data_IF_766961490969
#
_entry.id   IF_766961490969
#
_cell.length_a   1.000
_cell.length_b   1.000
_cell.length_c   1.000
_cell.angle_alpha   90.00
_cell.angle_beta   90.00
_cell.angle_gamma   90.00
#
_symmetry.space_group_name_H-M   'P 1'
#
loop_
_entity.id
_entity.type
_entity.pdbx_description
1 polymer ?
#
# COMPACT_ATOMS: atom_id res chain seq x y z
N UNK A 1 -44.48 31.11 -3.36
CA UNK A 1 -44.09 29.84 -3.81
C UNK A 1 -42.76 30.09 -2.91
N UNK A 2 -42.51 29.07 -2.04
CA UNK A 2 -40.90 28.58 -1.44
C UNK A 2 -40.80 27.10 -2.31
N UNK A 3 -39.74 27.29 -2.71
CA UNK A 3 -38.73 25.88 -3.05
C UNK A 3 -38.60 24.97 -1.71
N UNK A 4 -39.79 23.56 -2.30
CA UNK A 4 -40.02 22.59 -1.51
C UNK A 4 -38.72 22.18 -1.70
N UNK A 5 -37.49 21.96 -0.59
CA UNK A 5 -36.27 21.22 -0.63
C UNK A 5 -36.74 20.16 0.09
N UNK A 6 -36.83 18.70 -1.13
CA UNK A 6 -37.33 17.75 -0.11
C UNK A 6 -35.67 16.73 0.11
N UNK A 7 -35.53 16.77 1.29
CA UNK A 7 -34.14 16.62 1.84
C UNK A 7 -34.52 14.87 1.88
N UNK A 8 -33.75 13.93 0.17
CA UNK A 8 -33.77 12.62 0.75
C UNK A 8 -32.85 12.44 1.99
N UNK A 9 -32.96 11.46 3.19
CA UNK A 9 -32.40 10.44 4.28
C UNK A 9 -31.40 10.35 3.40
N UNK A 10 -29.86 11.11 4.42
CA UNK A 10 -29.06 10.35 4.04
C UNK A 10 -28.22 9.42 4.45
N UNK A 11 -29.46 8.74 4.88
CA UNK A 11 -28.98 6.81 5.48
C UNK A 11 -29.27 6.05 4.64
N UNK A 12 -28.22 6.09 4.17
CA UNK A 12 -28.72 4.73 3.47
C UNK A 12 -28.64 3.15 4.26
N UNK A 13 -29.08 2.58 3.72
CA UNK A 13 -29.92 1.12 4.67
C UNK A 13 -28.47 0.48 4.39
N UNK A 14 -27.73 0.58 5.26
CA UNK A 14 -26.35 0.09 5.66
C UNK A 14 -26.79 -1.79 6.16
N UNK A 15 -27.60 -1.63 6.82
CA UNK A 15 -28.24 -3.16 7.80
C UNK A 15 -29.81 -3.54 7.20
N UNK A 16 -30.46 -2.88 6.52
CA UNK A 16 -31.80 -3.30 6.58
C UNK A 16 -31.93 -4.42 5.32
N UNK A 17 -31.06 -4.85 3.98
CA UNK A 17 -30.99 -5.30 3.49
C UNK A 17 -30.03 -6.41 3.43
N UNK A 18 -29.36 -6.29 4.52
CA UNK A 18 -27.80 -7.28 4.33
C UNK A 18 -28.24 -8.81 4.59
N UNK A 19 -28.47 -9.82 3.88
CA UNK A 19 -28.75 -11.35 3.96
C UNK A 19 -27.04 -11.50 4.42
N UNK A 20 -27.36 -12.29 5.80
CA UNK A 20 -25.84 -13.30 6.30
C UNK A 20 -25.89 -14.35 5.84
N UNK A 21 -25.00 -15.19 6.03
CA UNK A 21 -23.66 -14.52 5.89
C UNK A 21 -23.40 -14.19 4.22
N UNK A 22 -22.45 -12.44 4.70
CA UNK A 22 -21.73 -11.60 3.77
C UNK A 22 -20.65 -12.47 2.84
N UNK A 23 -20.92 -12.68 1.85
CA UNK A 23 -19.77 -13.43 1.24
C UNK A 23 -18.57 -12.40 0.11
N UNK A 24 -17.21 -12.26 0.53
CA UNK A 24 -16.42 -11.90 -0.34
C UNK A 24 -15.70 -12.08 -0.86
N UNK A 25 -15.92 -13.08 -2.09
CA UNK A 25 -14.86 -13.68 -2.95
C UNK A 25 -13.30 -13.41 -3.29
N UNK A 26 -13.57 -11.82 -3.22
CA UNK A 26 -12.87 -11.10 -3.73
C UNK A 26 -11.51 -10.65 -2.61
N UNK A 27 -12.30 -11.19 -1.30
CA UNK A 27 -11.44 -10.38 -0.12
C UNK A 27 -10.47 -12.34 0.46
N UNK A 28 -9.15 -11.99 0.17
CA UNK A 28 -7.61 -13.43 0.37
C UNK A 28 -7.76 -12.41 1.84
N UNK A 29 -7.19 -13.77 2.62
CA UNK A 29 -6.42 -13.50 3.74
C UNK A 29 -5.45 -14.68 3.59
N UNK A 30 -4.40 -13.73 4.09
CA UNK A 30 -2.74 -14.13 3.89
C UNK A 30 -2.48 -14.11 6.00
N UNK A 31 -2.65 -15.56 6.15
CA UNK A 31 -2.10 -15.61 7.77
C UNK A 31 -0.84 -16.46 7.96
N UNK A 32 -0.58 -16.96 9.09
CA UNK A 32 0.53 -17.52 9.61
C UNK A 32 0.78 -16.71 10.49
N UNK A 33 2.34 -17.31 11.27
CA UNK A 33 3.02 -16.87 12.55
C UNK A 33 3.65 -15.47 12.12
N UNK A 34 3.61 -14.73 13.19
CA UNK A 34 4.28 -13.80 13.12
C UNK A 34 6.15 -13.99 12.89
N UNK A 35 6.53 -13.23 12.03
CA UNK A 35 8.12 -13.26 11.42
C UNK A 35 8.04 -14.43 10.31
N UNK A 36 6.92 -15.10 9.88
CA UNK A 36 7.13 -15.90 8.01
C UNK A 36 7.12 -14.95 7.31
N UNK A 37 7.54 -13.36 7.23
CA UNK A 37 7.75 -12.49 6.04
C UNK A 37 6.35 -12.39 5.51
N UNK A 38 5.12 -12.20 6.35
CA UNK A 38 3.67 -11.74 5.64
C UNK A 38 4.15 -10.62 5.05
N UNK A 39 4.44 -9.36 5.95
CA UNK A 39 4.41 -8.25 5.36
C UNK A 39 5.61 -7.85 4.12
N UNK A 40 6.43 -8.52 4.12
CA UNK A 40 7.23 -8.88 2.59
C UNK A 40 6.54 -9.24 1.46
N UNK A 41 5.92 -10.09 1.43
CA UNK A 41 4.34 -10.59 1.17
C UNK A 41 3.59 -9.46 0.69
N UNK A 42 3.08 -8.91 1.55
CA UNK A 42 2.02 -8.01 0.99
C UNK A 42 2.22 -6.88 0.74
N UNK A 43 3.69 -6.42 0.73
CA UNK A 43 4.50 -5.38 0.18
C UNK A 43 5.00 -5.83 -1.44
N UNK A 44 5.03 -6.86 -1.53
CA UNK A 44 5.37 -7.49 -2.95
C UNK A 44 3.77 -7.54 -3.80
N UNK A 45 2.79 -8.03 -2.92
CA UNK A 45 0.97 -7.80 -4.03
C UNK A 45 0.82 -6.34 -4.17
N UNK A 46 1.06 -5.63 -3.33
CA UNK A 46 1.03 -4.25 -3.58
C UNK A 46 2.13 -3.60 -5.03
N UNK A 47 3.16 -4.45 -4.69
CA UNK A 47 3.61 -3.43 -5.91
C UNK A 47 3.34 -3.90 -7.28
N UNK A 48 2.21 -4.98 -7.27
CA UNK A 48 1.71 -5.65 -8.46
C UNK A 48 0.12 -4.96 -8.26
N UNK A 49 0.09 -4.07 -7.44
CA UNK A 49 -1.65 -3.61 -7.76
C UNK A 49 -2.58 -3.21 -7.07
N UNK A 50 -2.42 -5.23 -6.17
CA UNK A 50 -3.34 -5.41 -5.34
C UNK A 50 -3.07 -4.56 -3.70
N UNK A 51 -4.70 -4.23 -3.47
CA UNK A 51 -5.07 -3.25 -2.43
C UNK A 51 -4.50 -4.93 -0.89
N UNK A 52 -3.96 -4.09 0.18
CA UNK A 52 -4.07 -5.04 1.37
C UNK A 52 -4.41 -4.01 2.56
N UNK A 53 -4.64 -5.12 3.30
CA UNK A 53 -5.62 -4.02 4.51
C UNK A 53 -4.35 -5.23 5.60
N UNK A 54 -3.42 -4.03 6.58
CA UNK A 54 -2.89 -4.97 7.93
C UNK A 54 -3.90 -5.29 9.08
N UNK A 55 -2.88 -5.83 9.72
CA UNK A 55 -3.73 -6.85 10.85
C UNK A 55 -4.06 -5.52 11.98
N UNK A 56 -5.14 -5.32 12.59
CA UNK A 56 -5.59 -4.10 13.79
C UNK A 56 -4.95 -4.63 14.49
N UNK A 57 -3.89 -5.93 15.33
CA UNK A 57 -3.43 -5.58 16.63
C UNK A 57 -2.19 -5.07 16.96
N UNK A 58 -1.53 -4.82 15.60
CA UNK A 58 -0.42 -4.03 15.96
C UNK A 58 -0.79 -2.75 16.39
N UNK A 59 -1.63 -1.86 15.60
CA UNK A 59 -2.35 -0.40 15.43
C UNK A 59 -2.78 -0.35 16.93
N UNK A 60 -3.37 -1.14 17.61
CA UNK A 60 -3.98 -1.64 18.82
C UNK A 60 -2.81 -1.31 19.69
N UNK A 61 -1.94 -1.96 19.51
CA UNK A 61 -0.63 -2.29 20.59
C UNK A 61 -0.49 -0.85 20.83
N UNK A 62 0.03 -0.44 19.61
CA UNK A 62 0.65 1.13 19.66
C UNK A 62 -0.20 2.27 20.10
N UNK A 63 -1.54 2.32 19.74
CA UNK A 63 -2.03 3.35 19.73
C UNK A 63 -2.84 2.99 21.92
N UNK A 64 -2.97 1.79 22.16
CA UNK A 64 -3.35 1.82 24.14
C UNK A 64 -1.67 1.81 24.44
N UNK A 65 -0.95 1.90 23.80
CA UNK A 65 0.35 1.74 24.81
C UNK A 65 0.92 3.94 24.83
N UNK A 66 -0.04 4.55 23.82
CA UNK A 66 0.47 5.83 23.42
C UNK A 66 -0.67 6.25 24.64
N UNK A 67 -2.07 5.79 24.92
CA UNK A 67 -3.05 6.41 25.70
C UNK A 67 -2.97 5.90 27.25
N UNK A 68 -2.19 4.88 27.57
CA UNK A 68 -1.71 4.25 28.59
C UNK A 68 -3.37 3.26 29.17
N UNK A 69 -3.68 2.90 27.52
CA UNK A 69 -4.76 1.89 27.62
C UNK A 69 -4.45 0.47 28.53
N UNK A 70 -5.35 0.02 28.60
CA UNK A 70 -5.28 -1.62 29.34
C UNK A 70 -5.47 -2.88 28.35
N UNK A 71 -6.06 -2.29 26.98
CA UNK A 71 -6.28 -3.22 25.96
C UNK A 71 -4.98 -3.74 24.86
N UNK A 72 -4.42 -4.55 25.82
CA UNK A 72 -3.21 -5.05 25.25
C UNK A 72 -3.02 -6.46 25.44
N UNK A 73 -2.34 -7.51 24.85
CA UNK A 73 -3.14 -8.73 24.69
C UNK A 73 -1.93 -9.20 26.29
N UNK A 74 -0.83 -8.94 26.94
CA UNK A 74 -0.58 -9.17 27.85
C UNK A 74 -1.14 -8.62 29.25
N UNK A 75 -1.88 -7.51 28.89
CA UNK A 75 -2.61 -6.66 29.98
C UNK A 75 -3.86 -7.23 30.52
N UNK A 76 -4.60 -7.05 29.15
CA UNK A 76 -6.28 -7.42 28.99
C UNK A 76 -6.77 -7.71 27.42
N UNK A 77 -6.28 -9.25 27.79
CA UNK A 77 -6.45 -10.01 26.13
C UNK A 77 -8.13 -10.17 25.93
N UNK A 78 -8.73 -10.10 26.58
CA UNK A 78 -10.57 -9.99 26.23
C UNK A 78 -10.67 -8.48 25.77
N UNK A 79 -10.25 -7.58 26.32
CA UNK A 79 -10.41 -6.43 25.44
C UNK A 79 -9.67 -5.85 24.43
N UNK A 80 -8.79 -6.68 24.35
CA UNK A 80 -7.70 -6.60 23.28
C UNK A 80 -8.58 -7.14 22.15
N UNK A 81 -8.98 -8.41 22.33
CA UNK A 81 -9.78 -8.92 21.36
C UNK A 81 -11.26 -8.34 20.71
N UNK A 82 -12.06 -7.83 21.63
CA UNK A 82 -13.04 -6.92 21.47
C UNK A 82 -12.68 -6.23 20.35
N UNK A 83 -11.60 -5.30 20.80
CA UNK A 83 -11.39 -3.94 19.99
C UNK A 83 -10.60 -4.54 18.78
N UNK A 84 -10.19 -5.82 18.73
CA UNK A 84 -9.59 -6.10 17.32
C UNK A 84 -10.77 -6.62 16.57
N UNK A 85 -12.08 -7.21 17.04
CA UNK A 85 -12.85 -7.98 15.92
C UNK A 85 -13.77 -7.19 15.92
N UNK A 86 -13.54 -5.80 16.43
CA UNK A 86 -14.31 -4.32 16.41
C UNK A 86 -13.80 -3.78 14.50
N UNK A 87 -12.19 -3.88 14.60
CA UNK A 87 -11.63 -3.23 13.47
C UNK A 87 -11.79 -4.24 12.90
N UNK A 88 -11.33 -5.33 12.79
CA UNK A 88 -11.35 -6.32 11.07
C UNK A 88 -13.14 -6.55 10.96
N UNK A 89 -14.27 -6.30 11.72
CA UNK A 89 -15.56 -6.08 10.93
C UNK A 89 -15.77 -4.63 10.35
N UNK A 90 -15.07 -3.51 10.83
CA UNK A 90 -14.81 -2.25 10.60
C UNK A 90 -13.89 -2.31 9.07
N UNK A 91 -12.75 -3.11 9.15
CA UNK A 91 -11.99 -3.16 7.73
C UNK A 91 -12.51 -3.99 6.87
N UNK A 92 -13.71 -4.96 7.09
CA UNK A 92 -14.52 -6.11 6.49
C UNK A 92 -15.33 -4.84 5.81
N UNK A 93 -16.49 -4.08 6.28
CA UNK A 93 -17.17 -3.41 5.18
C UNK A 93 -16.85 -1.87 5.15
N UNK A 94 -15.62 -1.75 5.46
CA UNK A 94 -15.63 -0.22 4.78
C UNK A 94 -14.40 -0.15 3.22
N UNK A 95 -14.20 -1.29 3.13
CA UNK A 95 -13.89 -1.42 1.43
C UNK A 95 -14.59 -1.36 0.70
N UNK A 96 -14.23 -0.08 -0.28
CA UNK A 96 -14.80 -0.24 -1.52
C UNK A 96 -15.34 -1.20 -2.14
N UNK A 97 -16.52 -1.21 -2.88
CA UNK A 97 -16.50 -2.62 -3.68
C UNK A 97 -15.87 -2.42 -5.23
N UNK A 98 -14.82 -2.58 -4.72
CA UNK A 98 -14.02 -2.87 -5.86
C UNK A 98 -14.07 -4.49 -6.63
N UNK A 99 -14.20 -5.09 -7.98
CA UNK A 99 -14.13 -5.81 -8.47
C UNK A 99 -12.75 -6.75 -8.20
N UNK A 100 -11.63 -6.40 -7.51
CA UNK A 100 -10.34 -6.24 -7.73
C UNK A 100 -10.36 -7.36 -6.48
N UNK A 101 -8.84 -7.91 -6.27
CA UNK A 101 -8.69 -8.64 -4.80
C UNK A 101 -7.69 -7.92 -3.81
N UNK A 102 -8.34 -7.74 -2.93
CA UNK A 102 -8.11 -7.25 -1.36
C UNK A 102 -7.03 -8.24 -0.40
N UNK A 103 -6.20 -8.18 -0.49
CA UNK A 103 -5.08 -8.67 0.47
C UNK A 103 -5.33 -8.97 2.12
N UNK A 104 -5.34 -9.46 3.11
CA UNK A 104 -6.08 -9.31 4.13
C UNK A 104 -4.85 -10.01 4.91
N UNK A 105 -3.68 -8.59 6.12
CA UNK A 105 -2.81 -9.90 6.93
C UNK A 105 -3.95 -9.86 7.98
N UNK A 106 -4.30 -10.88 8.27
CA UNK A 106 -4.57 -12.05 9.16
C UNK A 106 -6.30 -11.43 8.76
N UNK A 107 -7.62 -12.42 9.22
CA UNK A 107 -9.05 -12.11 9.04
C UNK A 107 -10.08 -11.88 10.22
N UNK A 108 -10.86 -12.12 10.50
CA UNK A 108 -11.92 -12.55 11.93
C UNK A 108 -11.54 -13.53 12.51
N UNK A 109 -11.00 -14.47 11.77
CA UNK A 109 -10.84 -16.05 12.05
C UNK A 109 -9.57 -15.84 13.23
N UNK A 110 -8.79 -15.20 12.72
CA UNK A 110 -7.68 -15.23 13.56
C UNK A 110 -7.55 -14.73 15.00
N UNK A 111 -8.79 -13.83 15.46
CA UNK A 111 -9.51 -13.25 16.81
C UNK A 111 -10.13 -14.18 17.02
N UNK A 112 -10.34 -15.36 16.48
CA UNK A 112 -11.69 -16.48 17.79
C UNK A 112 -10.29 -17.35 18.15
N UNK A 113 -11.03 -17.72 19.64
CA UNK A 113 -10.25 -18.52 20.31
C UNK A 113 -10.55 -19.80 20.55
N UNK A 114 -9.44 -20.92 19.93
CA UNK A 114 -10.32 -22.74 19.96
C UNK A 114 -10.21 -22.97 21.70
N UNK A 115 -9.80 -23.08 22.96
CA UNK A 115 -9.52 -23.73 24.06
C UNK A 115 -10.04 -22.64 25.01
N UNK A 116 -10.56 -21.68 24.88
CA UNK A 116 -10.91 -20.52 25.62
C UNK A 116 -12.53 -19.99 25.13
N UNK A 117 -13.18 -19.96 26.62
CA UNK A 117 -14.69 -19.21 26.48
C UNK A 117 -14.58 -17.96 26.05
N UNK A 118 -15.04 -17.70 24.94
CA UNK A 118 -15.45 -16.32 24.36
C UNK A 118 -16.62 -16.20 23.95
N UNK A 119 -17.00 -14.79 24.31
CA UNK A 119 -18.32 -14.33 24.02
C UNK A 119 -19.10 -15.43 22.59
N UNK A 120 -20.27 -15.41 21.66
CA UNK A 120 -20.76 -16.01 21.07
C UNK A 120 -20.72 -15.29 20.12
N UNK A 121 -20.66 -13.82 19.89
CA UNK A 121 -20.36 -13.05 18.98
C UNK A 121 -19.03 -13.00 18.07
N UNK A 122 -18.14 -13.38 18.57
CA UNK A 122 -16.97 -13.80 17.64
C UNK A 122 -16.80 -14.87 16.89
N UNK A 123 -17.81 -15.94 17.11
CA UNK A 123 -18.49 -17.34 16.40
C UNK A 123 -19.47 -16.94 15.42
N UNK A 124 -20.41 -16.18 15.87
CA UNK A 124 -21.27 -15.29 15.07
C UNK A 124 -20.74 -14.40 14.06
N UNK A 125 -19.62 -13.58 14.24
CA UNK A 125 -19.10 -12.66 13.50
C UNK A 125 -18.34 -13.39 12.13
N UNK A 126 -17.03 -14.43 12.72
CA UNK A 126 -16.42 -15.22 12.06
C UNK A 126 -17.28 -16.54 11.15
N UNK A 127 -18.69 -16.43 11.12
CA UNK A 127 -19.78 -17.58 9.96
C UNK A 127 -20.31 -16.38 9.54
N UNK A 128 -20.64 -14.93 9.64
CA UNK A 128 -21.27 -13.92 8.98
C UNK A 128 -20.88 -13.25 7.78
N UNK A 129 -19.30 -12.81 8.33
CA UNK A 129 -18.35 -12.14 7.29
C UNK A 129 -17.48 -13.03 6.69
N UNK A 130 -17.41 -12.72 5.34
CA UNK A 130 -16.92 -14.51 4.79
C UNK A 130 -16.06 -14.10 3.71
N UNK A 131 -14.65 -14.41 4.10
CA UNK A 131 -14.00 -14.17 2.86
C UNK A 131 -13.83 -14.89 1.95
N UNK A 132 -12.73 -15.20 0.94
CA UNK A 132 -12.93 -15.92 -0.38
C UNK A 132 -12.22 -17.50 0.41
N UNK A 133 -13.09 -18.37 -0.07
CA UNK A 133 -12.80 -19.88 0.51
C UNK A 133 -11.31 -20.36 0.96
N UNK A 134 -10.44 -19.98 -0.01
CA UNK A 134 -8.83 -20.24 -0.22
C UNK A 134 -8.33 -19.35 0.82
N UNK A 135 -7.58 -19.76 2.07
CA UNK A 135 -6.50 -19.03 2.91
C UNK A 135 -5.40 -19.42 2.96
N UNK A 136 -4.56 -18.21 2.40
CA UNK A 136 -3.20 -18.85 2.45
C UNK A 136 -2.59 -18.56 3.56
N UNK A 137 -1.94 -19.97 4.09
CA UNK A 137 -0.78 -19.74 4.96
C UNK A 137 0.37 -19.81 5.07
N UNK A 138 1.19 -18.67 5.77
CA UNK A 138 2.72 -18.62 5.97
C UNK A 138 3.38 -19.63 6.92
N UNK A 139 4.11 -20.95 6.46
CA UNK A 139 4.04 -21.77 7.42
C UNK A 139 5.59 -20.85 8.15
N UNK A 140 5.70 -21.65 9.45
CA UNK A 140 6.94 -21.76 10.47
C UNK A 140 8.10 -21.40 9.70
N UNK A 141 8.90 -20.69 9.50
CA UNK A 141 10.57 -20.47 8.39
C UNK A 141 11.60 -19.92 9.23
N UNK A 142 12.35 -21.12 9.98
CA UNK A 142 13.46 -20.81 10.50
C UNK A 142 14.44 -20.08 10.21
N UNK A 143 14.44 -20.39 8.64
CA UNK A 143 15.85 -19.41 7.61
C UNK A 143 15.36 -18.28 7.22
N UNK A 144 14.08 -17.45 7.62
CA UNK A 144 13.93 -16.21 7.92
C UNK A 144 13.34 -15.50 8.87
N UNK A 145 13.44 -16.87 9.86
CA UNK A 145 12.71 -16.15 11.46
C UNK A 145 13.47 -14.90 11.68
N UNK A 146 13.05 -13.77 12.11
CA UNK A 146 13.30 -12.43 12.44
C UNK A 146 12.91 -12.43 13.75
N UNK A 147 13.47 -12.08 14.63
CA UNK A 147 12.84 -11.30 16.14
C UNK A 147 12.64 -10.15 15.80
N UNK A 148 10.76 -10.31 15.67
CA UNK A 148 9.93 -9.24 15.40
C UNK A 148 10.36 -8.50 17.05
N UNK A 149 10.71 -7.11 16.96
CA UNK A 149 11.39 -5.91 17.90
C UNK A 149 9.40 -5.45 18.31
N UNK A 150 8.16 -6.20 18.44
CA UNK A 150 6.93 -5.76 19.10
C UNK A 150 6.92 -6.66 19.74
N UNK A 151 6.73 -8.22 19.25
CA UNK A 151 6.10 -9.41 19.97
C UNK A 151 7.47 -10.45 20.42
N UNK A 152 8.33 -10.40 21.44
CA UNK A 152 9.11 -11.36 21.37
C UNK A 152 8.57 -13.18 21.61
N UNK A 153 7.88 -13.99 20.44
CA UNK A 153 7.79 -15.32 20.30
C UNK A 153 8.72 -16.33 20.31
N UNK A 154 9.06 -17.13 20.69
CA UNK A 154 9.41 -18.07 20.23
C UNK A 154 9.50 -18.97 19.24
N UNK A 155 10.03 -19.34 18.70
CA UNK A 155 9.55 -20.52 17.00
C UNK A 155 8.88 -21.24 17.84
N UNK A 156 8.88 -22.06 18.20
CA UNK A 156 8.26 -23.31 19.08
C UNK A 156 6.56 -22.37 19.31
N UNK A 157 6.63 -21.09 19.70
CA UNK A 157 5.19 -20.34 19.71
C UNK A 157 4.59 -20.29 18.27
N UNK A 158 5.67 -19.57 17.54
CA UNK A 158 5.23 -19.28 15.82
C UNK A 158 4.69 -21.42 14.97
N UNK A 159 5.39 -22.52 15.84
CA UNK A 159 4.77 -23.22 15.26
C UNK A 159 3.37 -23.66 15.71
N UNK A 160 3.15 -23.86 17.01
CA UNK A 160 1.81 -23.81 17.92
C UNK A 160 0.81 -23.19 17.21
N UNK A 161 1.25 -21.58 16.99
CA UNK A 161 0.00 -20.64 16.16
C UNK A 161 -0.29 -20.97 15.11
N UNK A 162 0.48 -21.51 14.12
CA UNK A 162 0.50 -21.99 13.08
C UNK A 162 -0.65 -23.07 13.01
N UNK A 163 -0.26 -23.82 13.56
CA UNK A 163 -1.10 -25.60 14.06
C UNK A 163 -2.77 -25.20 14.27
N UNK A 164 -2.49 -24.08 15.36
CA UNK A 164 -4.10 -23.64 15.63
C UNK A 164 -4.62 -22.69 14.56
N UNK A 165 -4.11 -21.79 14.09
CA UNK A 165 -4.58 -21.26 12.70
C UNK A 165 -5.38 -22.47 11.40
N UNK A 166 -4.49 -23.69 11.37
CA UNK A 166 -4.74 -25.02 10.60
C UNK A 166 -6.17 -25.07 11.20
N UNK A 167 -6.09 -25.11 12.34
CA UNK A 167 -7.68 -25.82 13.09
C UNK A 167 -8.44 -25.00 13.15
N UNK A 168 -8.33 -24.01 13.02
CA UNK A 168 -9.22 -22.61 13.19
C UNK A 168 -10.33 -22.77 12.05
N UNK A 169 -9.00 -22.67 10.99
CA UNK A 169 -9.94 -21.97 9.47
C UNK A 169 -10.73 -23.12 8.78
N UNK A 170 -10.07 -24.61 9.16
CA UNK A 170 -10.72 -25.50 8.59
C UNK A 170 -12.16 -26.07 9.09
N UNK A 171 -12.40 -25.43 10.62
CA UNK A 171 -13.37 -25.31 11.80
C UNK A 171 -14.72 -24.52 11.06
N UNK A 172 -14.02 -23.57 10.23
CA UNK A 172 -15.18 -22.69 9.94
C UNK A 172 -15.11 -22.44 8.20
N UNK A 173 -14.39 -24.11 7.74
CA UNK A 173 -14.97 -24.72 6.41
C UNK A 173 -14.05 -23.70 5.48
N UNK A 174 -12.90 -23.52 5.40
CA UNK A 174 -12.37 -22.64 4.81
C UNK A 174 -10.98 -23.58 4.35
N UNK A 175 -10.58 -23.54 3.05
CA UNK A 175 -9.42 -24.11 2.82
C UNK A 175 -8.17 -23.67 2.82
N UNK A 176 -6.92 -24.17 3.31
CA UNK A 176 -6.13 -23.32 3.96
C UNK A 176 -5.13 -23.79 3.13
N UNK A 177 -4.27 -23.20 2.21
CA UNK A 177 -3.27 -23.39 1.23
C UNK A 177 -2.03 -23.00 1.83
N UNK A 178 -0.64 -24.05 1.72
CA UNK A 178 0.17 -23.49 2.48
C UNK A 178 1.42 -22.79 1.17
N UNK A 179 1.75 -21.56 1.34
CA UNK A 179 2.64 -20.77 0.55
C UNK A 179 4.05 -21.32 0.84
N UNK A 180 4.33 -21.91 -0.41
CA UNK A 180 6.05 -22.47 -0.44
C UNK A 180 6.90 -21.71 0.32
N UNK A 181 8.10 -22.21 0.77
CA UNK A 181 9.41 -21.48 0.92
C UNK A 181 10.32 -21.73 0.23
N UNK A 182 9.81 -19.96 -0.86
CA UNK A 182 10.67 -19.64 -1.77
C UNK A 182 10.82 -17.97 -1.85
N UNK A 183 11.04 -17.80 -2.33
CA UNK A 183 11.58 -16.07 -3.04
C UNK A 183 10.12 -15.30 -2.66
N UNK A 184 10.22 -14.41 -2.04
CA UNK A 184 8.76 -13.41 -2.04
C UNK A 184 8.30 -13.28 -3.43
N UNK A 185 8.97 -13.12 -4.37
CA UNK A 185 8.04 -12.79 -5.83
C UNK A 185 7.94 -14.05 -6.33
N UNK A 186 8.21 -15.67 -6.01
CA UNK A 186 7.37 -17.00 -6.15
C UNK A 186 6.27 -17.18 -5.85
N UNK A 187 6.70 -16.37 -4.21
CA UNK A 187 5.09 -16.56 -3.22
C UNK A 187 3.92 -15.71 -3.72
N UNK A 188 3.91 -14.49 -3.87
CA UNK A 188 3.50 -13.88 -4.70
C UNK A 188 2.76 -14.70 -5.83
N UNK A 189 3.83 -14.93 -6.88
CA UNK A 189 2.90 -15.92 -8.60
C UNK A 189 2.50 -16.61 -7.34
N UNK A 190 2.81 -17.50 -6.75
CA UNK A 190 1.96 -18.81 -6.45
C UNK A 190 0.47 -18.26 -6.05
N UNK A 191 0.72 -17.28 -4.99
CA UNK A 191 -0.88 -17.04 -4.48
C UNK A 191 -1.87 -16.22 -5.62
N UNK A 192 -1.32 -15.83 -6.37
CA UNK A 192 -2.29 -15.25 -7.69
C UNK A 192 -2.29 -16.49 -8.94
N UNK A 193 -1.64 -17.05 -8.77
CA UNK A 193 -2.16 -18.44 -9.80
C UNK A 193 -3.15 -19.23 -9.39
N UNK A 194 -2.97 -19.12 -8.43
CA UNK A 194 -4.15 -20.28 -7.36
C UNK A 194 -5.35 -19.76 -7.49
N UNK A 195 -5.26 -18.26 -7.19
CA UNK A 195 -6.26 -17.46 -7.30
C UNK A 195 -6.79 -17.05 -8.93
N UNK A 196 -6.30 -17.60 -9.47
CA UNK A 196 -6.96 -17.59 -11.53
C UNK A 196 -6.40 -16.02 -11.50
N UNK A 197 -5.88 -15.15 -10.99
CA UNK A 197 -5.75 -13.64 -10.99
C UNK A 197 -3.90 -13.57 -12.00
N UNK A 198 -4.14 -12.64 -12.87
CA UNK A 198 -3.10 -12.18 -13.65
C UNK A 198 -1.57 -11.84 -12.53
N UNK A 199 -0.82 -12.83 -13.07
CA UNK A 199 0.76 -12.36 -12.02
C UNK A 199 1.74 -11.24 -12.52
N UNK A 200 1.13 -10.90 -13.92
CA UNK A 200 1.49 -9.36 -14.90
C UNK A 200 0.60 -8.08 -14.06
N UNK A 201 -0.45 -8.27 -12.97
CA UNK A 201 -1.07 -6.79 -12.88
C UNK A 201 -0.35 -5.83 -12.45
N UNK A 202 -0.12 -5.08 -13.50
CA UNK A 202 0.78 -3.10 -13.30
C UNK A 202 -0.07 -2.39 -12.16
N UNK A 203 0.52 -1.93 -11.30
CA UNK A 203 -0.39 -1.43 -10.22
C UNK A 203 -1.10 -0.24 -10.86
N UNK A 204 -2.05 -0.36 -10.59
CA UNK A 204 -3.10 1.11 -9.91
C UNK A 204 -2.10 2.25 -9.06
N UNK A 205 -2.01 1.42 -7.81
CA UNK A 205 -1.31 2.36 -7.13
C UNK A 205 0.02 2.49 -7.03
N UNK A 206 0.64 1.72 -7.19
CA UNK A 206 2.12 2.01 -8.01
C UNK A 206 2.66 2.54 -9.47
N UNK A 207 1.56 3.00 -10.18
CA UNK A 207 2.02 3.23 -11.58
C UNK A 207 2.76 4.47 -11.57
N UNK A 208 1.75 5.35 -10.84
CA UNK A 208 2.12 7.01 -10.51
C UNK A 208 3.01 6.86 -9.83
N UNK A 209 3.63 6.10 -8.71
CA UNK A 209 4.50 6.28 -8.04
C UNK A 209 5.70 6.10 -9.17
N UNK A 210 5.57 4.93 -9.90
CA UNK A 210 6.81 4.63 -10.52
C UNK A 210 7.17 5.38 -11.93
N UNK A 211 6.19 5.65 -12.40
CA UNK A 211 6.43 7.27 -13.33
C UNK A 211 6.86 8.23 -12.67
N UNK A 212 7.06 8.87 -11.10
CA UNK A 212 7.75 9.53 -10.68
C UNK A 212 9.01 9.06 -10.39
N UNK A 213 9.13 7.94 -10.43
CA UNK A 213 10.44 7.15 -9.86
C UNK A 213 10.90 7.17 -11.24
N UNK A 214 10.52 6.98 -12.32
CA UNK A 214 11.47 6.95 -13.78
C UNK A 214 11.38 8.63 -14.04
N UNK A 215 10.77 9.64 -13.87
CA UNK A 215 10.86 10.81 -13.82
C UNK A 215 12.46 11.26 -13.18
N UNK A 216 12.79 11.09 -12.02
CA UNK A 216 13.87 11.09 -10.96
C UNK A 216 15.43 10.65 -11.91
N UNK A 217 15.13 9.51 -12.60
CA UNK A 217 15.89 8.85 -12.95
C UNK A 217 16.43 8.91 -14.43
N UNK A 218 15.60 9.57 -15.00
CA UNK A 218 15.35 10.52 -16.46
C UNK A 218 15.91 11.79 -16.44
N UNK A 219 15.99 12.17 -14.97
CA UNK A 219 16.77 13.25 -14.75
C UNK A 219 17.70 13.64 -14.99
N UNK A 220 18.03 12.05 -14.15
CA UNK A 220 19.58 11.88 -13.83
C UNK A 220 20.30 11.92 -15.34
N UNK A 221 19.75 11.20 -16.56
CA UNK A 221 20.46 10.53 -17.70
C UNK A 221 20.49 11.88 -18.12
N UNK A 222 19.48 12.38 -18.47
CA UNK A 222 19.27 13.87 -19.27
C UNK A 222 19.33 14.96 -18.78
N UNK A 223 19.37 15.46 -17.65
CA UNK A 223 19.25 16.96 -17.39
C UNK A 223 21.04 17.07 -16.98
N UNK A 224 21.66 16.15 -17.73
CA UNK A 224 23.28 16.43 -17.66
C UNK A 224 23.72 17.51 -19.14
N UNK A 225 24.82 18.13 -19.09
CA UNK A 225 25.79 18.62 -19.81
C UNK A 225 25.61 18.03 -21.60
N UNK A 226 26.22 17.03 -21.27
CA UNK A 226 27.08 16.00 -21.99
C UNK A 226 26.32 14.38 -22.83
N UNK A 227 24.62 14.65 -22.24
CA UNK A 227 23.65 14.19 -22.41
C UNK A 227 22.72 14.60 -24.13
N UNK A 228 22.35 13.34 -25.07
CA UNK A 228 21.66 13.75 -25.80
C UNK A 228 20.14 13.61 -25.69
N UNK A 229 19.68 15.22 -25.43
CA UNK A 229 18.13 15.20 -24.82
C UNK A 229 17.60 15.17 -26.57
N UNK A 230 16.19 14.84 -26.85
CA UNK A 230 15.65 15.21 -28.14
C UNK A 230 13.88 15.50 -27.48
N UNK A 231 13.37 16.05 -28.61
CA UNK A 231 11.83 16.27 -28.54
C UNK A 231 10.77 14.97 -27.81
N UNK A 232 11.64 13.52 -28.67
CA UNK A 232 10.99 12.36 -28.21
C UNK A 232 11.28 11.63 -26.48
N UNK A 233 12.66 12.41 -26.19
CA UNK A 233 13.04 12.09 -25.08
C UNK A 233 11.81 12.20 -23.87
N UNK A 234 11.54 14.15 -24.07
CA UNK A 234 10.24 15.05 -23.47
C UNK A 234 9.11 13.65 -23.59
N UNK A 235 8.28 13.80 -24.60
CA UNK A 235 7.21 13.24 -25.41
C UNK A 235 6.93 11.82 -24.40
N UNK A 236 8.30 11.06 -24.09
CA UNK A 236 8.25 10.01 -23.37
C UNK A 236 7.41 9.61 -22.03
N UNK A 237 7.52 10.85 -21.37
CA UNK A 237 6.77 11.52 -20.10
C UNK A 237 6.16 12.44 -19.68
N UNK A 238 6.03 13.25 -20.54
CA UNK A 238 5.05 14.66 -20.29
C UNK A 238 4.65 14.45 -21.65
N UNK A 239 2.70 15.12 -21.27
CA UNK A 239 1.27 14.88 -22.64
C UNK A 239 1.87 16.07 -22.98
N UNK A 240 1.40 15.89 -24.57
CA UNK A 240 1.27 17.19 -25.76
C UNK A 240 1.24 18.54 -25.14
N UNK A 241 0.59 18.85 -23.97
CA UNK A 241 0.40 20.06 -23.05
C UNK A 241 0.68 19.66 -21.99
N UNK A 242 1.10 20.65 -21.31
CA UNK A 242 1.48 20.31 -19.31
C UNK A 242 1.56 21.86 -18.76
N UNK A 243 1.91 21.73 -17.63
CA UNK A 243 1.78 22.77 -16.98
C UNK A 243 3.30 22.32 -16.05
N UNK A 244 4.44 23.44 -15.94
CA UNK A 244 5.66 23.77 -14.97
C UNK A 244 5.43 24.60 -14.51
N UNK A 245 5.46 24.79 -13.19
CA UNK A 245 5.33 25.10 -12.05
C UNK A 245 6.93 25.31 -11.26
N UNK A 246 7.79 26.45 -11.34
CA UNK A 246 9.15 26.44 -10.63
C UNK A 246 9.38 27.88 -10.11
N UNK A 247 10.17 27.64 -8.92
CA UNK A 247 10.18 29.05 -8.40
C UNK A 247 8.99 30.45 -7.89
N UNK A 248 7.73 29.61 -8.20
CA UNK A 248 6.54 30.22 -8.17
C UNK A 248 6.14 31.00 -9.08
N UNK A 249 6.72 30.42 -10.01
CA UNK A 249 6.11 31.12 -11.54
C UNK A 249 5.40 29.76 -12.51
N UNK A 250 4.08 29.98 -13.25
CA UNK A 250 3.42 28.87 -14.06
C UNK A 250 4.41 29.10 -15.38
N UNK A 251 3.97 28.14 -15.86
CA UNK A 251 4.37 28.41 -17.75
C UNK A 251 3.57 26.80 -18.00
N UNK A 252 2.55 27.51 -19.10
CA UNK A 252 1.85 26.41 -19.56
C UNK A 252 2.78 26.18 -20.94
N UNK A 253 3.12 25.14 -21.08
CA UNK A 253 4.19 24.61 -22.02
C UNK A 253 3.42 23.24 -22.96
N UNK A 254 4.59 22.90 -23.98
CA UNK A 254 4.57 21.69 -24.84
C UNK A 254 5.91 21.61 -24.87
N UNK A 255 6.12 20.27 -25.40
CA UNK A 255 8.06 19.33 -25.88
C UNK A 255 8.07 20.08 -26.07
N UNK A 256 8.30 20.87 -27.28
CA UNK A 256 9.13 21.83 -28.05
C UNK A 256 9.52 23.06 -27.16
N UNK A 257 8.54 23.90 -26.45
CA UNK A 257 9.44 25.18 -25.58
C UNK A 257 10.36 24.60 -24.53
N UNK A 258 9.38 23.07 -23.94
CA UNK A 258 10.39 22.71 -22.74
C UNK A 258 11.52 22.35 -23.19
N UNK A 259 11.92 21.53 -24.26
CA UNK A 259 13.17 21.18 -24.63
C UNK A 259 13.79 22.32 -24.87
N UNK A 260 13.70 23.32 -25.73
CA UNK A 260 14.34 25.21 -25.63
C UNK A 260 14.62 25.44 -23.80
N UNK A 261 13.82 25.03 -23.07
CA UNK A 261 13.90 25.24 -21.72
C UNK A 261 15.10 24.66 -20.97
N UNK A 262 14.82 23.62 -21.48
CA UNK A 262 15.83 22.15 -20.88
C UNK A 262 17.37 21.99 -21.07
N UNK A 263 17.63 22.37 -22.66
CA UNK A 263 18.63 22.48 -23.08
C UNK A 263 19.43 23.76 -22.61
N UNK A 264 19.06 25.04 -22.06
CA UNK A 264 19.50 26.14 -21.34
C UNK A 264 20.08 25.33 -20.22
N UNK A 265 18.88 25.10 -19.41
CA UNK A 265 19.41 24.73 -17.90
C UNK A 265 20.23 23.80 -17.64
N UNK A 266 20.42 22.46 -18.84
CA UNK A 266 21.30 21.51 -18.48
C UNK A 266 22.55 21.63 -19.16
N UNK A 267 22.74 22.74 -19.47
CA UNK A 267 23.88 23.50 -20.01
C UNK A 267 25.56 23.28 -19.37
N UNK A 268 24.90 23.56 -17.68
CA UNK A 268 26.42 23.98 -16.85
C UNK A 268 26.19 22.33 -16.13
N UNK A 269 25.57 21.19 -16.45
CA UNK A 269 24.99 20.44 -15.08
C UNK A 269 26.09 19.25 -15.50
N UNK A 270 26.94 18.92 -14.87
CA UNK A 270 27.41 17.41 -15.01
C UNK A 270 26.75 16.39 -14.48
N UNK A 271 26.44 16.38 -13.12
CA UNK A 271 25.38 15.53 -12.43
C UNK A 271 24.23 16.01 -11.56
N UNK A 272 23.53 15.16 -11.67
CA UNK A 272 22.06 15.51 -10.60
C UNK A 272 21.71 14.48 -10.12
N UNK A 273 21.21 14.88 -9.01
CA UNK A 273 21.22 12.69 -8.17
C UNK A 273 19.57 14.12 -6.86
N UNK A 274 19.00 12.74 -6.07
CA UNK A 274 17.76 13.10 -5.43
C UNK A 274 18.10 11.74 -4.27
N UNK A 275 18.39 12.54 -3.18
CA UNK A 275 17.28 11.59 -1.86
C UNK A 275 15.96 11.28 -1.27
N UNK A 276 15.30 10.88 -1.99
CA UNK A 276 14.14 10.63 -1.97
C UNK A 276 13.64 10.51 -0.19
N UNK A 277 12.84 10.93 -0.17
CA UNK A 277 12.36 10.86 1.69
C UNK A 277 11.21 9.75 1.84
N UNK A 278 10.14 10.49 0.68
CA UNK A 278 9.47 9.16 0.66
C UNK A 278 8.49 9.69 -0.42
N UNK A 279 8.00 8.86 -1.25
CA UNK A 279 6.80 8.70 -2.04
C UNK A 279 5.21 8.67 -1.70
N UNK A 280 4.57 9.40 -1.66
CA UNK A 280 3.09 10.40 -1.26
C UNK A 280 2.22 9.89 -2.45
N UNK A 281 1.12 9.33 -2.64
CA UNK A 281 0.04 9.52 -3.73
C UNK A 281 -0.82 9.39 -3.41
N UNK A 282 -1.95 10.37 -4.29
CA UNK A 282 -2.86 10.39 -4.46
C UNK A 282 -3.85 10.39 -5.52
N UNK A 283 -4.37 9.43 -5.76
CA UNK A 283 -5.18 9.47 -7.52
C UNK A 283 -3.87 9.50 -8.49
N UNK A 284 -4.04 10.24 -8.95
CA UNK A 284 -3.10 10.54 -10.25
C UNK A 284 -1.91 11.19 -10.41
N UNK A 285 -1.63 12.16 -8.78
CA UNK A 285 -1.01 13.04 -8.36
C UNK A 285 0.24 12.41 -6.90
N UNK A 286 1.55 12.63 -7.55
CA UNK A 286 2.82 12.14 -6.35
C UNK A 286 2.99 13.09 -5.98
N UNK A 287 3.88 12.94 -4.48
CA UNK A 287 4.31 13.68 -3.65
C UNK A 287 5.71 13.54 -3.25
N UNK A 288 6.62 14.17 -3.82
CA UNK A 288 8.15 13.25 -3.45
C UNK A 288 8.71 14.31 -2.44
N UNK A 289 9.10 14.68 -1.37
CA UNK A 289 10.22 15.43 -0.40
C UNK A 289 11.24 14.66 -0.47
N UNK A 290 12.29 15.33 -1.14
CA UNK A 290 13.58 14.89 -1.34
C UNK A 290 14.85 16.13 -1.30
N UNK A 291 15.90 15.49 -1.35
CA UNK A 291 17.12 16.42 -1.25
C UNK A 291 17.78 16.12 -2.54
N UNK A 292 17.99 17.40 -3.59
CA UNK A 292 18.56 17.64 -4.59
C UNK A 292 19.56 18.31 -4.47
N UNK A 293 20.99 17.03 -5.29
CA UNK A 293 22.48 17.66 -5.73
C UNK A 293 22.38 17.87 -6.81
N UNK A 294 22.77 18.59 -7.40
CA UNK A 294 23.38 19.14 -8.51
C UNK A 294 25.11 19.46 -8.77
N UNK A 295 25.94 18.50 -9.08
CA UNK A 295 27.42 19.33 -9.21
C UNK A 295 27.21 19.90 -11.18
N UNK A 296 27.91 21.12 -10.91
CA UNK A 296 27.99 21.83 -12.11
C UNK A 296 29.50 21.35 -12.59
N UNK A 297 30.22 21.69 -13.68
CA UNK A 297 30.95 21.56 -14.67
C UNK A 297 32.11 22.34 -13.60
N UNK A 298 32.02 23.10 -13.84
CA UNK A 298 32.78 24.38 -13.12
C UNK A 298 33.72 24.23 -11.57
N UNK A 299 32.78 23.11 -10.99
CA UNK A 299 33.09 22.29 -9.48
C UNK A 299 31.87 22.99 -8.19
N UNK A 300 31.10 23.84 -8.96
CA UNK A 300 29.96 23.68 -7.67
C UNK A 300 29.41 22.50 -7.38
N UNK A 301 28.76 22.69 -6.03
CA UNK A 301 27.86 21.88 -6.07
C UNK A 301 26.87 22.50 -5.51
N UNK A 302 25.15 22.89 -5.98
CA UNK A 302 24.17 22.92 -5.48
C UNK A 302 23.50 21.90 -4.80
N UNK A 303 22.57 22.48 -3.21
CA UNK A 303 22.45 21.51 -2.73
C UNK A 303 20.92 21.99 -2.03
N UNK A 304 19.43 21.31 -2.13
CA UNK A 304 18.75 22.27 -2.16
C UNK A 304 17.31 20.90 -1.58
N UNK A 305 16.43 21.61 -0.70
CA UNK A 305 15.33 20.56 -0.30
C UNK A 305 14.31 21.07 -0.56
N UNK A 306 13.84 20.05 -1.64
CA UNK A 306 12.58 20.76 -2.45
C UNK A 306 11.05 19.74 -1.99
N UNK A 307 9.63 19.92 -2.00
CA UNK A 307 8.75 18.87 -2.42
C UNK A 307 8.82 18.57 -3.90
N UNK A 308 8.72 18.16 -4.86
CA UNK A 308 8.23 17.48 -6.44
C UNK A 308 6.73 16.99 -6.44
N UNK A 309 5.77 17.87 -6.45
CA UNK A 309 4.39 17.04 -6.85
C UNK A 309 4.30 17.40 -8.60
N UNK A 310 4.12 16.02 -8.71
CA UNK A 310 4.02 15.24 -10.09
C UNK A 310 2.54 14.87 -10.61
N UNK A 311 1.47 15.82 -11.42
CA UNK A 311 0.23 15.15 -11.43
C UNK A 311 0.15 14.40 -13.35
N UNK A 312 -0.27 13.25 -13.09
CA UNK A 312 -0.21 12.46 -14.55
C UNK A 312 -1.95 12.48 -15.10
N UNK A 313 -1.54 11.90 -15.97
CA UNK A 313 -3.49 11.40 -16.74
C UNK A 313 -3.28 9.87 -16.63
N UNK A 314 -4.65 9.88 -17.00
CA UNK A 314 -4.66 8.40 -17.50
C UNK A 314 -4.05 7.26 -18.13
N UNK A 315 -2.82 7.79 -18.99
CA UNK A 315 -2.13 7.17 -19.82
C UNK A 315 -0.83 6.60 -18.79
N UNK A 316 -0.52 7.82 -17.98
CA UNK A 316 0.66 8.13 -17.01
C UNK A 316 1.63 9.32 -17.37
N UNK A 317 1.26 9.85 -18.47
CA UNK A 317 2.56 11.34 -18.59
C UNK A 317 1.50 11.91 -18.09
N UNK A 318 2.77 12.94 -17.77
CA UNK A 318 3.08 14.22 -16.64
C UNK A 318 2.04 15.35 -17.52
N UNK A 319 1.27 15.81 -16.66
CA UNK A 319 0.48 16.92 -17.29
C UNK A 319 0.50 18.13 -15.76
N UNK A 320 1.62 17.94 -15.00
CA UNK A 320 1.52 18.69 -13.97
C UNK A 320 3.57 18.98 -13.62
N UNK A 321 4.27 19.17 -13.34
CA UNK A 321 5.35 19.01 -12.69
C UNK A 321 5.39 20.46 -11.98
N UNK A 322 5.71 20.45 -10.59
CA UNK A 322 5.36 21.93 -10.09
C UNK A 322 6.51 20.99 -8.66
N UNK A 323 7.67 21.65 -8.27
CA UNK A 323 8.49 22.31 -7.72
C UNK A 323 8.31 23.08 -6.78
N UNK A 324 8.21 23.01 -5.10
CA UNK A 324 8.07 23.69 -4.11
C UNK A 324 9.34 23.62 -2.82
N UNK A 325 9.93 24.60 -3.03
CA UNK A 325 11.11 24.97 -1.83
C UNK A 325 10.53 25.34 -0.92
N UNK A 326 11.06 24.33 0.54
CA UNK A 326 10.93 24.34 1.81
C UNK A 326 11.77 26.12 2.21
N UNK A 327 11.09 27.14 2.38
CA UNK A 327 11.73 27.83 2.99
C UNK A 327 12.76 27.62 4.64
N UNK A 328 14.01 27.71 3.95
CA UNK A 328 14.97 27.08 4.96
C UNK A 328 15.07 28.29 6.33
#
# INVERSE_FOLDING_TARGET
MSPHISGQPVENDYLNETNFPVVRNNYVIISGCSGGGKSTLLSELASRGYSFILEPGRQIVKEQTAIDGNALPWINLEKFLDLALSRYLFQFNSQKDQQQLVFFDRGIIDSVQLYASQPEYFRNAAKNFRYNRSVFLVPPWEEIFTCDTERKHSFESAKKEFDELLIKYKNFGYETILIPKVSVKERADFILEKLGASTDKVPVSNFYISKGKRLLEWNKEKLTSHSKLSINDIEELFAPEFVVMANGRKYDTNSQDYYEFLNKFRSDIATIDYEVQDYLNTESTVVMPLKATVKRLHGKVDVFNAILLIKFNGSGKIVHWQEVYSLS
#
